data_IF_070487326105
#
_entry.id   IF_070487326105
#
_cell.length_a   1.000
_cell.length_b   1.000
_cell.length_c   1.000
_cell.angle_alpha   90.00
_cell.angle_beta   90.00
_cell.angle_gamma   90.00
#
_symmetry.space_group_name_H-M   'P 1'
#
loop_
_entity.id
_entity.type
_entity.pdbx_description
1 polymer ?
#
# COMPACT_ATOMS: atom_id res chain seq x y z
N UNK A 1 7.49 11.10 15.28
CA UNK A 1 7.25 9.57 15.00
C UNK A 1 6.47 9.16 13.74
N UNK A 2 5.45 10.04 13.49
CA UNK A 2 4.53 10.15 12.37
C UNK A 2 5.04 10.20 10.87
N UNK A 3 6.16 11.03 10.70
CA UNK A 3 6.86 11.45 9.50
C UNK A 3 7.54 9.92 9.22
N UNK A 4 8.45 8.86 10.08
CA UNK A 4 8.84 7.88 9.63
C UNK A 4 8.14 6.65 9.01
N UNK A 5 7.11 6.41 9.99
CA UNK A 5 5.62 5.56 9.45
C UNK A 5 5.60 5.48 7.67
N UNK A 6 5.27 7.33 7.93
CA UNK A 6 4.17 7.79 6.63
C UNK A 6 5.80 7.39 5.38
N UNK A 7 6.75 7.74 5.42
CA UNK A 7 7.81 7.95 4.94
C UNK A 7 8.16 6.63 4.53
N UNK A 8 7.87 5.43 5.36
CA UNK A 8 8.88 4.31 5.09
C UNK A 8 7.59 3.04 4.75
N UNK A 9 6.36 3.43 4.66
CA UNK A 9 5.19 2.58 4.33
C UNK A 9 5.15 3.50 2.34
N UNK A 10 5.45 4.96 2.37
CA UNK A 10 5.16 5.39 1.37
C UNK A 10 6.57 5.18 0.29
N UNK A 11 7.42 4.57 0.54
CA UNK A 11 8.94 3.84 -0.14
C UNK A 11 8.61 2.82 -0.67
N UNK A 12 8.05 1.76 0.75
CA UNK A 12 7.32 0.64 -0.21
C UNK A 12 6.54 0.41 -0.74
N UNK A 13 5.38 1.25 -0.84
CA UNK A 13 4.15 1.46 -1.69
C UNK A 13 4.85 1.40 -2.71
N UNK A 14 5.53 2.48 -3.11
CA UNK A 14 6.26 3.57 -4.30
C UNK A 14 6.80 2.24 -4.56
N UNK A 15 7.76 1.22 -4.76
CA UNK A 15 8.65 0.02 -4.79
C UNK A 15 7.55 -0.92 -5.42
N UNK A 16 6.74 -1.25 -4.98
CA UNK A 16 5.29 -2.68 -4.90
C UNK A 16 4.50 -1.94 -6.36
N UNK A 17 4.10 -0.63 -6.44
CA UNK A 17 3.61 -0.20 -7.67
C UNK A 17 4.60 0.05 -8.75
N UNK A 18 5.91 0.08 -8.54
CA UNK A 18 6.86 0.37 -9.69
C UNK A 18 6.72 -1.51 -10.06
N UNK A 19 7.11 -2.76 -8.85
CA UNK A 19 7.46 -3.92 -9.69
C UNK A 19 6.18 -4.14 -10.21
N UNK A 20 5.02 -4.00 -10.11
CA UNK A 20 4.17 -4.02 -10.44
C UNK A 20 3.64 -3.77 -12.09
N UNK A 21 3.78 -2.15 -12.03
CA UNK A 21 4.21 -1.64 -13.61
C UNK A 21 4.73 -2.43 -14.15
N UNK A 22 5.59 -2.43 -13.51
CA UNK A 22 7.07 -3.32 -14.57
C UNK A 22 6.60 -4.68 -15.22
N UNK A 23 6.13 -5.76 -13.80
CA UNK A 23 5.26 -6.82 -14.51
C UNK A 23 4.18 -7.56 -15.02
N UNK A 24 3.65 -6.26 -15.08
CA UNK A 24 2.03 -6.34 -15.48
C UNK A 24 1.91 -5.52 -16.46
N UNK A 25 3.01 -4.32 -16.96
CA UNK A 25 2.94 -3.53 -17.92
C UNK A 25 1.85 -2.57 -18.26
N UNK A 26 1.72 -2.19 -17.04
CA UNK A 26 0.80 -0.99 -16.71
C UNK A 26 -0.49 -1.33 -16.96
N UNK A 27 -0.94 -2.46 -17.41
CA UNK A 27 -3.16 -2.83 -17.44
C UNK A 27 -3.65 -2.61 -15.85
N UNK A 28 -2.97 -3.15 -14.86
CA UNK A 28 -3.67 -3.30 -13.90
C UNK A 28 -3.83 -3.05 -12.69
N UNK A 29 -4.07 -1.12 -13.53
CA UNK A 29 -4.03 -0.26 -12.04
C UNK A 29 -4.88 -0.80 -10.54
N UNK A 30 -5.90 -1.34 -10.65
CA UNK A 30 -6.28 -2.27 -9.21
C UNK A 30 -5.50 -2.80 -8.56
N UNK A 31 -4.77 -3.79 -9.58
CA UNK A 31 -3.53 -4.70 -8.43
C UNK A 31 -2.40 -3.83 -8.19
N UNK A 32 -1.64 -2.56 -8.91
CA UNK A 32 -1.23 -2.19 -8.69
C UNK A 32 -1.70 -1.24 -7.75
N UNK A 33 -2.59 -0.54 -6.56
CA UNK A 33 -3.06 0.08 -5.80
C UNK A 33 -3.20 -0.91 -4.35
N UNK A 34 -4.21 -2.28 -5.03
CA UNK A 34 -4.07 -3.19 -4.23
C UNK A 34 -2.87 -3.93 -3.78
N UNK A 35 -1.71 -3.87 -4.15
CA UNK A 35 -0.54 -4.15 -3.81
C UNK A 35 0.11 -3.16 -3.00
N UNK A 36 -0.05 -1.93 -3.63
CA UNK A 36 0.75 -0.26 -2.84
C UNK A 36 0.09 -0.37 -1.48
N UNK A 37 -0.92 -0.46 -1.90
CA UNK A 37 -1.86 -0.28 0.19
C UNK A 37 -1.56 -1.90 0.87
N UNK A 38 -1.10 -2.67 0.43
CA UNK A 38 -0.53 -3.99 1.45
C UNK A 38 1.01 -3.24 2.09
N UNK A 39 1.73 -2.87 1.00
CA UNK A 39 3.52 -2.72 1.26
C UNK A 39 3.40 -1.46 2.04
N UNK A 40 2.27 -0.99 1.74
CA UNK A 40 1.99 0.51 2.45
C UNK A 40 2.18 0.63 4.06
N UNK A 41 1.14 -0.36 4.69
CA UNK A 41 0.72 -0.85 5.89
C UNK A 41 1.66 -1.84 6.30
N UNK A 42 2.51 -2.55 5.67
CA UNK A 42 3.19 -3.37 5.73
C UNK A 42 5.02 -2.04 6.59
N UNK A 43 4.88 -1.45 5.50
CA UNK A 43 6.29 -0.60 6.18
C UNK A 43 6.09 0.24 7.29
N UNK A 44 4.86 1.00 7.46
CA UNK A 44 4.49 1.12 8.75
C UNK A 44 4.69 0.52 9.71
N UNK A 45 3.93 -0.59 9.96
CA UNK A 45 3.85 -1.69 11.07
C UNK A 45 5.26 -1.86 10.95
N UNK A 46 6.38 -2.43 10.27
CA UNK A 46 7.58 -2.64 10.25
C UNK A 46 8.27 -1.70 10.99
N UNK A 47 8.30 -0.58 10.73
CA UNK A 47 9.00 0.85 11.50
C UNK A 47 8.42 1.06 12.44
N UNK A 48 6.96 0.76 13.46
CA UNK A 48 6.13 0.76 14.23
C UNK A 48 6.98 -0.34 15.36
N UNK A 49 7.21 -1.65 15.24
CA UNK A 49 8.09 -2.88 15.18
C UNK A 49 9.09 -2.46 15.63
N UNK A 50 9.89 -2.10 14.84
CA UNK A 50 11.39 -1.58 14.82
C UNK A 50 11.55 -0.41 16.33
N UNK A 51 10.66 0.62 16.39
CA UNK A 51 10.51 1.69 17.25
C UNK A 51 10.11 1.39 18.43
N UNK A 52 9.11 0.47 18.65
CA UNK A 52 8.23 0.10 20.27
C UNK A 52 8.94 -1.28 20.73
N UNK A 53 9.67 -1.87 19.69
CA UNK A 53 9.79 -3.20 20.14
C UNK A 53 8.38 -3.98 20.83
N UNK A 54 6.77 -3.93 20.24
CA UNK A 54 6.14 -4.41 21.00
C UNK A 54 5.32 -4.93 19.91
N UNK A 55 5.27 -6.10 19.80
CA UNK A 55 4.38 -7.21 19.45
C UNK A 55 3.55 -7.29 19.37
N UNK A 56 2.85 -6.61 20.11
CA UNK A 56 1.41 -6.61 20.50
C UNK A 56 0.85 -5.49 18.97
N UNK A 57 1.77 -4.93 18.49
CA UNK A 57 1.39 -4.09 16.94
C UNK A 57 1.09 -4.98 15.67
N UNK A 58 1.79 -5.85 16.07
CA UNK A 58 1.55 -7.37 14.84
C UNK A 58 0.18 -7.96 14.54
N UNK A 59 -0.79 -7.65 16.02
CA UNK A 59 -2.42 -8.37 15.59
C UNK A 59 -2.96 -7.41 15.12
N UNK A 60 -2.46 -6.07 14.82
CA UNK A 60 -3.44 -4.86 14.15
C UNK A 60 -2.87 -5.58 12.42
N UNK A 61 -1.91 -6.37 11.69
CA UNK A 61 -1.76 -7.05 10.24
C UNK A 61 -3.04 -7.50 9.69
N UNK A 62 -3.75 -8.28 9.87
CA UNK A 62 -4.39 -9.40 9.28
C UNK A 62 -5.49 -7.79 9.18
N UNK A 63 -5.85 -7.08 10.22
CA UNK A 63 -6.89 -6.06 9.91
C UNK A 63 -6.76 -4.82 8.92
N UNK A 64 -5.47 -4.49 8.84
CA UNK A 64 -4.41 -3.37 7.96
C UNK A 64 -4.58 -4.52 6.69
N UNK A 65 -3.91 -5.87 6.50
CA UNK A 65 -3.86 -6.01 4.95
C UNK A 65 -5.27 -6.51 4.54
N UNK A 66 -6.41 -6.56 5.25
CA UNK A 66 -7.79 -6.46 4.96
C UNK A 66 -8.62 -5.43 4.54
N UNK A 67 -7.90 -4.21 5.06
CA UNK A 67 -8.55 -2.83 4.86
C UNK A 67 -8.27 -2.85 3.98
N UNK A 68 -6.53 -2.86 3.49
CA UNK A 68 -5.75 -1.91 2.72
C UNK A 68 -6.27 -3.08 1.33
N UNK A 69 -6.54 -4.50 1.12
CA UNK A 69 -7.45 -4.44 0.21
C UNK A 69 -8.26 -3.62 -0.43
N UNK A 70 -9.30 -4.07 0.30
CA UNK A 70 -10.48 -3.03 -0.02
C UNK A 70 -10.49 -1.35 -0.25
N UNK A 71 -9.49 -1.19 0.34
CA UNK A 71 -9.44 0.25 0.08
C UNK A 71 -8.57 0.55 -1.03
N UNK A 72 -7.45 -0.53 -1.55
CA UNK A 72 -6.74 -0.72 -2.97
C UNK A 72 -7.52 -0.71 -3.92
N UNK A 73 -8.45 -1.94 -4.25
CA UNK A 73 -9.46 -1.88 -4.47
C UNK A 73 -10.48 -0.68 -5.12
N UNK A 74 -10.44 -0.04 -4.18
CA UNK A 74 -11.47 1.30 -4.41
C UNK A 74 -10.52 2.21 -5.14
N UNK A 75 -9.55 2.28 -4.62
CA UNK A 75 -8.49 3.72 -5.38
C UNK A 75 -8.22 3.44 -6.17
N UNK A 76 -7.50 1.80 -6.82
CA UNK A 76 -7.69 1.83 -8.44
C UNK A 76 -8.91 1.28 -9.35
N UNK A 77 -9.90 1.68 -8.79
CA UNK A 77 -11.05 1.26 -9.78
C UNK A 77 -11.33 2.99 -9.99
N UNK A 78 -11.11 3.78 -8.85
CA UNK A 78 -11.61 5.02 -8.70
C UNK A 78 -10.06 5.79 -9.87
N UNK A 79 -8.92 5.60 -9.89
CA UNK A 79 -7.89 5.62 -10.52
C UNK A 79 -8.27 5.51 -12.33
N UNK A 80 -8.51 4.29 -12.34
CA UNK A 80 -9.14 3.61 -13.64
C UNK A 80 -10.09 4.42 -14.44
N UNK A 81 -11.17 4.99 -13.83
CA UNK A 81 -12.25 5.63 -13.86
C UNK A 81 -11.82 7.09 -14.48
N UNK A 82 -11.02 7.88 -13.29
CA UNK A 82 -10.65 8.95 -13.10
C UNK A 82 -9.62 9.07 -14.63
N UNK A 83 -8.77 8.34 -14.73
CA UNK A 83 -7.43 8.38 -16.11
C UNK A 83 -8.38 8.23 -17.74
N UNK A 84 -9.79 7.74 -17.45
CA UNK A 84 -10.90 7.57 -18.36
C UNK A 84 -11.32 9.17 -18.83
N UNK A 85 -11.41 9.70 -18.03
CA UNK A 85 -11.80 11.12 -18.11
C UNK A 85 -10.79 12.12 -18.27
N UNK A 86 -9.71 12.00 -18.39
CA UNK A 86 -8.59 12.88 -18.22
C UNK A 86 -8.03 12.35 -19.78
N UNK A 87 -7.66 13.37 -20.62
CA UNK A 87 -7.45 13.66 -22.14
C UNK A 87 -6.14 13.42 -21.98
#
# INVERSE_FOLDING_TARGET
MSLLYSLSGGILCLFAMLLVKLLLHGNYLFLASMTGAVFHNLGQIGVAFLLTSVPAVLVYLPFLLLSGLVTGLFIGLCARFTLRFLP
#
